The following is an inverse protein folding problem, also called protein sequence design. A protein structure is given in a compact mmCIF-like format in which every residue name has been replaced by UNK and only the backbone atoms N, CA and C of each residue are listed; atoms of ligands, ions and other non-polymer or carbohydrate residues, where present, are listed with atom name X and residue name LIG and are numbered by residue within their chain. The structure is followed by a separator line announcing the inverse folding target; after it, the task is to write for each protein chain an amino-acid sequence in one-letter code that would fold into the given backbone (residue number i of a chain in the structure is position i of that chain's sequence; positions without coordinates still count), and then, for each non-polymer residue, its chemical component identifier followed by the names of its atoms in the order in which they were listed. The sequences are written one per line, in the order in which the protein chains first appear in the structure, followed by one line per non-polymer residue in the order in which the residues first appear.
data_IF_238966988459
#
_entry.id   IF_238966988459
#
_cell.length_a   1.000
_cell.length_b   1.000
_cell.length_c   1.000
_cell.angle_alpha   90.00
_cell.angle_beta   90.00
_cell.angle_gamma   90.00
#
_symmetry.space_group_name_H-M   'P 1'
#
loop_
_entity.id
_entity.type
_entity.pdbx_description
1 polymer ?
#
# COMPACT_ATOMS: atom_id res chain seq x y z
N UNK A 1 1.59 45.28 -53.07
CA UNK A 1 1.98 43.60 -53.48
C UNK A 1 1.67 42.62 -51.84
N UNK A 2 0.13 42.31 -51.39
CA UNK A 2 0.60 41.79 -50.01
C UNK A 2 0.18 39.54 -50.47
N UNK A 3 0.92 39.36 -50.36
CA UNK A 3 1.25 37.85 -50.22
C UNK A 3 0.39 37.16 -49.33
N UNK A 4 -1.22 36.42 -49.63
CA UNK A 4 -1.57 35.52 -48.62
C UNK A 4 -1.26 34.65 -49.27
N UNK A 5 -0.16 33.65 -48.41
CA UNK A 5 0.08 32.41 -48.15
C UNK A 5 -1.16 31.38 -47.38
N UNK A 6 -2.04 31.06 -48.09
CA UNK A 6 -3.03 29.83 -47.43
C UNK A 6 -2.03 28.47 -47.83
N UNK A 7 -1.65 28.19 -47.07
CA UNK A 7 -0.91 26.63 -46.62
C UNK A 7 -1.45 25.69 -45.62
N UNK A 8 -2.93 25.21 -45.55
CA UNK A 8 -3.32 24.57 -44.55
C UNK A 8 -2.90 23.07 -44.30
N UNK A 9 -1.65 22.95 -43.41
CA UNK A 9 -1.38 22.08 -42.87
C UNK A 9 -2.21 21.70 -41.56
N UNK A 10 -3.06 20.51 -42.67
CA UNK A 10 -3.59 19.77 -41.57
C UNK A 10 -2.74 18.42 -40.89
N UNK A 11 -2.05 18.58 -39.99
CA UNK A 11 -1.51 18.09 -39.26
C UNK A 11 -2.51 16.61 -38.07
N UNK A 12 -2.11 15.54 -38.86
CA UNK A 12 -2.42 14.45 -38.29
C UNK A 12 -2.39 14.58 -36.82
N UNK A 13 -2.44 14.76 -35.85
CA UNK A 13 -2.07 14.15 -34.49
C UNK A 13 -3.03 13.03 -34.34
N UNK A 14 -1.97 11.76 -34.58
CA UNK A 14 -1.87 10.27 -34.85
C UNK A 14 -2.28 10.39 -32.95
N UNK A 15 -2.91 9.86 -32.48
CA UNK A 15 -3.19 9.62 -31.30
C UNK A 15 -2.88 8.41 -30.91
N UNK A 16 -1.44 8.52 -30.36
CA UNK A 16 -0.53 7.19 -30.08
C UNK A 16 -1.18 7.34 -28.23
N UNK A 17 -2.19 6.73 -27.67
CA UNK A 17 -2.52 6.33 -26.68
C UNK A 17 -1.32 5.20 -26.68
N UNK A 18 -0.43 6.33 -26.07
CA UNK A 18 0.92 5.00 -25.31
C UNK A 18 -0.10 5.03 -24.10
N UNK A 19 -0.77 3.92 -23.52
CA UNK A 19 -1.07 3.36 -22.71
C UNK A 19 0.09 2.53 -21.96
N UNK A 20 0.35 4.39 -20.87
CA UNK A 20 1.63 3.57 -19.22
C UNK A 20 0.68 2.99 -18.87
N UNK A 21 0.74 1.94 -18.89
CA UNK A 21 0.38 0.83 -17.58
C UNK A 21 1.99 1.07 -16.80
N UNK A 22 1.17 2.29 -16.12
CA UNK A 22 2.19 2.48 -14.63
C UNK A 22 2.10 1.06 -13.97
N UNK A 23 2.88 -0.01 -13.92
CA UNK A 23 2.64 -1.25 -13.31
C UNK A 23 2.88 -0.70 -12.15
N UNK A 24 1.40 -0.28 -11.23
CA UNK A 24 1.54 0.15 -10.13
C UNK A 24 2.09 -0.64 -9.06
N UNK A 25 3.42 0.00 -8.79
CA UNK A 25 3.96 -1.59 -7.72
C UNK A 25 4.00 -0.85 -6.41
N UNK A 26 3.45 -1.28 -5.16
CA UNK A 26 3.22 -1.25 -4.02
C UNK A 26 4.33 -1.77 -3.37
N UNK A 27 5.16 -0.85 -2.37
CA UNK A 27 5.88 -1.35 -1.02
C UNK A 27 5.33 -1.05 0.08
N UNK A 28 5.23 -2.41 0.69
CA UNK A 28 5.18 -2.50 2.33
C UNK A 28 6.11 -3.14 3.51
N UNK A 29 6.01 -3.17 4.30
CA UNK A 29 6.88 -3.80 5.22
C UNK A 29 6.76 -5.00 5.22
N UNK A 30 7.33 -6.13 4.80
CA UNK A 30 6.85 -7.82 5.59
C UNK A 30 7.67 -8.15 6.52
N UNK A 31 7.12 -9.28 7.43
CA UNK A 31 7.48 -9.69 9.16
C UNK A 31 6.69 -9.11 9.51
N UNK A 32 6.17 -9.97 10.53
CA UNK A 32 5.30 -10.11 11.72
C UNK A 32 6.08 -9.79 13.13
N UNK A 33 5.76 -8.38 13.71
CA UNK A 33 6.50 -8.70 15.25
C UNK A 33 5.58 -9.65 16.17
N UNK A 34 6.75 -10.50 17.03
CA UNK A 34 7.75 -10.36 17.53
C UNK A 34 8.91 -11.02 16.61
N UNK A 35 8.71 -12.06 16.36
CA UNK A 35 9.29 -12.41 15.44
C UNK A 35 8.89 -12.81 13.95
N UNK A 36 10.35 -11.89 13.06
CA UNK A 36 9.75 -11.45 11.95
C UNK A 36 10.80 -12.05 11.22
N UNK A 37 10.31 -13.01 9.46
CA UNK A 37 10.96 -13.87 9.35
C UNK A 37 10.55 -12.44 7.61
N UNK A 38 11.84 -12.41 7.27
CA UNK A 38 12.35 -11.13 6.75
C UNK A 38 11.86 -11.51 4.74
N UNK A 39 11.01 -12.58 4.67
CA UNK A 39 10.26 -13.11 3.57
C UNK A 39 9.18 -12.76 3.05
N UNK A 40 9.67 -12.11 1.48
CA UNK A 40 8.56 -11.60 0.65
C UNK A 40 8.05 -12.60 0.13
N UNK A 41 6.82 -12.70 0.06
CA UNK A 41 5.48 -13.78 -0.82
C UNK A 41 5.85 -13.55 -2.26
N UNK A 42 5.76 -14.78 -2.96
CA UNK A 42 6.43 -14.63 -4.14
C UNK A 42 5.28 -14.00 -5.30
N UNK A 43 4.01 -13.81 -5.03
CA UNK A 43 2.84 -13.39 -5.32
C UNK A 43 1.61 -12.53 -4.26
N UNK A 44 1.23 -11.48 -4.45
CA UNK A 44 0.21 -10.56 -3.14
C UNK A 44 -0.78 -10.09 -4.17
N UNK A 45 -2.40 -10.50 -3.73
CA UNK A 45 -3.29 -9.76 -4.75
C UNK A 45 -2.86 -9.77 -6.32
N UNK A 46 -3.07 -10.48 -6.95
CA UNK A 46 -2.46 -10.77 -8.45
C UNK A 46 -0.91 -10.09 -8.92
N UNK A 47 -0.39 -9.43 -8.01
CA UNK A 47 0.96 -8.47 -8.34
C UNK A 47 2.14 -9.80 -7.98
N UNK A 48 3.11 -9.56 -8.69
CA UNK A 48 4.46 -10.17 -8.30
C UNK A 48 5.46 -8.96 -7.36
N UNK A 49 6.08 -10.58 -6.45
CA UNK A 49 6.50 -9.49 -5.33
C UNK A 49 7.68 -10.04 -5.15
N UNK A 50 8.92 -9.13 -4.99
CA UNK A 50 10.30 -9.39 -4.76
C UNK A 50 10.20 -8.24 -3.03
N UNK A 51 11.77 -8.60 -2.51
CA UNK A 51 12.22 -8.66 -1.76
C UNK A 51 13.29 -7.62 -2.46
N UNK A 52 13.47 -6.07 -1.71
CA UNK A 52 14.15 -4.35 -2.18
C UNK A 52 15.24 -5.02 -1.46
N UNK A 53 15.83 -6.16 -0.41
CA UNK A 53 16.79 -6.06 0.44
C UNK A 53 17.13 -4.80 1.20
N UNK A 54 15.99 -4.15 1.50
CA UNK A 54 16.00 -3.52 2.47
C UNK A 54 15.38 -4.11 3.65
N UNK A 55 16.31 -3.76 4.98
CA UNK A 55 15.96 -4.68 6.46
C UNK A 55 15.41 -3.77 7.36
N UNK A 56 14.94 -3.96 8.06
CA UNK A 56 14.57 -2.94 9.10
C UNK A 56 13.99 -3.69 10.60
N UNK A 57 14.42 -3.76 11.57
CA UNK A 57 14.08 -4.83 13.12
C UNK A 57 12.87 -3.93 13.43
N UNK A 58 12.53 -2.42 13.30
CA UNK A 58 10.85 -1.89 13.64
C UNK A 58 10.12 -1.77 12.02
N UNK A 59 10.71 -1.82 10.99
CA UNK A 59 10.02 -1.19 10.26
C UNK A 59 8.86 0.24 10.40
N UNK A 60 7.31 -0.21 9.59
CA UNK A 60 6.16 0.14 10.17
C UNK A 60 5.62 -0.72 11.02
N UNK A 61 5.12 0.05 12.40
CA UNK A 61 4.20 -0.68 13.29
C UNK A 61 5.82 -1.21 14.19
N UNK A 62 5.32 -2.28 15.10
CA UNK A 62 6.06 -2.54 16.14
C UNK A 62 7.00 -3.40 15.77
N UNK A 63 8.53 -3.33 16.71
CA UNK A 63 9.50 -3.86 16.64
C UNK A 63 9.39 -5.59 16.72
N UNK A 64 10.34 -6.16 15.75
CA UNK A 64 10.74 -7.40 16.18
C UNK A 64 12.34 -7.48 17.13
N UNK A 65 11.62 -8.64 18.11
CA UNK A 65 12.56 -9.09 18.88
C UNK A 65 13.37 -10.03 19.00
N UNK A 66 12.94 -10.87 17.82
CA UNK A 66 14.82 -11.56 16.76
C UNK A 66 13.77 -11.40 15.56
N UNK A 67 14.75 -12.13 14.62
CA UNK A 67 14.88 -11.73 12.89
C UNK A 67 14.68 -9.96 12.65
N UNK A 68 14.21 -9.99 11.48
CA UNK A 68 14.31 -8.87 10.70
C UNK A 68 13.10 -8.50 9.73
N UNK A 69 12.55 -7.53 9.59
CA UNK A 69 11.40 -7.03 8.49
C UNK A 69 12.10 -6.94 7.44
N UNK A 70 11.47 -7.00 6.10
CA UNK A 70 12.27 -6.58 4.54
C UNK A 70 10.89 -5.63 4.12
N UNK A 71 11.14 -4.71 3.09
CA UNK A 71 10.28 -4.31 1.98
C UNK A 71 10.33 -4.77 0.94
N UNK A 72 8.92 -5.03 0.72
CA UNK A 72 8.81 -5.95 -0.38
C UNK A 72 7.84 -5.02 -1.09
N UNK A 73 8.09 -5.01 -2.65
CA UNK A 73 7.84 -4.52 -4.04
C UNK A 73 6.96 -5.48 -4.37
N UNK A 74 5.80 -4.93 -4.75
CA UNK A 74 4.63 -6.06 -5.39
C UNK A 74 4.36 -5.07 -6.67
N UNK A 75 4.76 -5.86 -7.76
CA UNK A 75 4.35 -4.95 -9.18
C UNK A 75 3.49 -5.96 -9.92
N UNK A 76 2.88 -4.80 -11.24
CA UNK A 76 1.76 -5.97 -11.61
C UNK A 76 0.55 -6.19 -11.14
N UNK A 77 -0.32 -7.19 -11.67
CA UNK A 77 -1.71 -7.71 -11.37
C UNK A 77 -2.48 -6.78 -11.58
N UNK A 78 -4.03 -7.31 -12.64
CA UNK A 78 -5.04 -6.46 -12.71
C UNK A 78 -4.56 -5.41 -11.35
N UNK A 79 -5.14 -4.18 -11.17
CA UNK A 79 -5.31 -3.64 -10.10
C UNK A 79 -6.46 -4.07 -8.74
N UNK A 80 -5.29 -4.49 -8.22
CA UNK A 80 -6.26 -4.35 -6.76
C UNK A 80 -6.87 -3.54 -5.82
N UNK A 81 -7.78 -3.60 -5.77
CA UNK A 81 -9.13 -2.37 -5.80
C UNK A 81 -7.95 -1.00 -5.13
N UNK A 82 -8.33 0.23 -5.68
CA UNK A 82 -7.11 1.36 -5.42
C UNK A 82 -6.78 1.10 -3.71
N UNK A 83 -5.86 1.03 -3.19
CA UNK A 83 -6.16 1.12 -1.60
C UNK A 83 -6.51 2.74 -1.51
N UNK A 84 -7.79 3.40 -1.05
CA UNK A 84 -8.37 3.76 -0.92
C UNK A 84 -7.99 5.76 -0.50
N UNK A 85 -7.37 6.36 -1.58
CA UNK A 85 -6.07 7.11 -1.32
C UNK A 85 -6.29 7.73 0.20
N UNK A 86 -7.19 7.99 0.96
CA UNK A 86 -7.43 7.64 2.65
C UNK A 86 -6.71 6.57 3.57
N UNK A 87 -6.35 5.72 2.69
CA UNK A 87 -5.41 4.33 3.28
C UNK A 87 -3.95 4.69 3.40
N UNK A 88 -3.55 5.83 2.10
CA UNK A 88 -2.43 5.70 2.19
C UNK A 88 -1.52 6.69 3.73
N UNK A 89 -2.20 7.52 4.34
CA UNK A 89 -2.48 8.27 5.58
C UNK A 89 -3.47 7.61 6.54
N UNK A 90 -3.43 6.88 7.41
CA UNK A 90 -4.36 6.48 8.35
C UNK A 90 -4.33 7.47 8.75
N UNK A 91 -5.83 8.43 9.40
CA UNK A 91 -5.73 9.19 10.27
C UNK A 91 -5.79 8.62 11.99
N UNK A 92 -6.27 7.93 12.09
CA UNK A 92 -6.84 6.94 13.50
C UNK A 92 -6.29 5.52 13.35
N UNK A 93 -6.13 4.54 14.99
CA UNK A 93 -5.62 3.18 14.99
C UNK A 93 -6.98 2.76 16.17
N UNK A 94 -7.93 2.38 15.65
CA UNK A 94 -8.43 1.68 17.02
C UNK A 94 -8.34 0.21 17.23
N UNK A 95 -8.48 0.20 18.85
CA UNK A 95 -8.10 -1.03 19.41
C UNK A 95 -9.10 -1.87 19.63
N UNK A 96 -8.61 -3.24 19.43
CA UNK A 96 -10.40 -4.54 20.20
C UNK A 96 -9.62 -5.36 20.75
N UNK A 97 -9.88 -5.88 22.20
CA UNK A 97 -9.88 -7.08 22.20
C UNK A 97 -10.42 -8.10 21.45
N UNK A 98 -9.60 -9.49 21.66
CA UNK A 98 -10.04 -10.42 20.97
C UNK A 98 -9.61 -11.80 22.06
N UNK A 99 -10.18 -12.06 23.06
CA UNK A 99 -9.46 -12.85 23.43
C UNK A 99 -8.63 -12.03 24.34
N UNK A 100 -7.10 -12.64 24.52
CA UNK A 100 -6.01 -12.20 25.33
C UNK A 100 -5.28 -11.42 23.93
N UNK A 101 -6.05 -11.28 22.73
CA UNK A 101 -4.90 -10.71 21.67
C UNK A 101 -5.43 -9.11 21.53
N UNK A 102 -4.59 -8.08 21.16
CA UNK A 102 -5.27 -7.04 21.21
C UNK A 102 -4.88 -6.74 19.69
N UNK A 103 -5.92 -6.55 19.01
CA UNK A 103 -6.14 -6.52 17.76
C UNK A 103 -5.97 -4.57 17.30
N UNK A 104 -5.40 -4.27 16.22
CA UNK A 104 -5.46 -2.51 16.26
C UNK A 104 -5.90 -2.80 14.75
N UNK A 105 -6.48 -2.06 14.43
CA UNK A 105 -7.48 -1.51 12.79
C UNK A 105 -6.83 -0.01 12.41
N UNK A 106 -6.34 -0.11 11.75
CA UNK A 106 -6.26 1.23 10.85
C UNK A 106 -7.34 1.71 10.23
N UNK A 107 -7.23 3.09 10.97
CA UNK A 107 -9.02 3.89 10.00
C UNK A 107 -8.57 4.90 9.20
N UNK A 108 -9.49 5.25 8.52
CA UNK A 108 -9.40 6.25 7.45
C UNK A 108 -10.74 6.52 7.37
N UNK A 109 -10.87 7.72 7.06
CA UNK A 109 -12.21 8.59 6.42
C UNK A 109 -11.81 8.76 5.09
N UNK A 110 -12.69 8.28 4.06
CA UNK A 110 -12.38 8.94 2.28
C UNK A 110 -13.55 9.86 2.20
N UNK A 111 -13.05 10.75 0.94
CA UNK A 111 -13.75 11.95 0.55
C UNK A 111 -15.11 11.70 1.06
N UNK A 112 -15.92 10.72 0.89
CA UNK A 112 -17.62 10.70 1.59
C UNK A 112 -17.90 11.17 3.08
N UNK A 113 -16.73 11.19 3.88
CA UNK A 113 -16.82 10.82 5.06
C UNK A 113 -16.85 9.78 5.77
N UNK A 114 -17.27 8.53 5.30
CA UNK A 114 -17.21 7.37 5.84
C UNK A 114 -16.21 6.82 6.29
N UNK A 115 -16.19 6.04 7.97
CA UNK A 115 -14.87 5.32 7.80
C UNK A 115 -14.68 4.05 7.51
N UNK A 116 -13.51 3.89 6.80
CA UNK A 116 -13.19 2.76 6.48
C UNK A 116 -11.82 1.93 7.31
N UNK A 117 -12.05 0.72 6.78
CA UNK A 117 -10.75 0.02 7.51
C UNK A 117 -9.90 -0.42 6.82
N UNK A 118 -8.75 0.12 6.51
CA UNK A 118 -6.86 0.28 6.21
C UNK A 118 -6.67 -1.05 5.85
N UNK A 119 -6.22 -1.72 7.34
CA UNK A 119 -5.69 -2.60 7.94
C UNK A 119 -5.93 -3.31 9.01
N UNK A 120 -5.93 -4.59 9.55
CA UNK A 120 -6.09 -4.75 10.80
C UNK A 120 -4.97 -5.86 10.96
N UNK A 121 -4.40 -6.16 12.36
CA UNK A 121 -3.19 -6.44 12.67
C UNK A 121 -3.24 -6.81 14.41
N UNK A 122 -2.66 -7.76 14.66
CA UNK A 122 -2.36 -7.97 16.33
C UNK A 122 -1.28 -7.45 16.59
N UNK A 123 -1.68 -6.43 17.94
CA UNK A 123 -0.81 -5.21 17.70
C UNK A 123 -0.16 -5.13 19.40
N UNK A 124 -0.92 -6.43 20.05
CA UNK A 124 -0.60 -6.48 22.11
C UNK A 124 -1.36 -7.70 22.52
N UNK A 125 -1.56 -7.53 23.75
CA UNK A 125 -2.31 -8.61 24.29
C UNK A 125 -2.98 -7.67 25.38
N UNK A 126 -4.53 -8.04 25.44
CA UNK A 126 -4.93 -7.97 26.21
C UNK A 126 -5.02 -9.01 27.06
N UNK A 127 -4.17 -8.24 28.59
CA UNK A 127 -4.31 -8.26 29.79
C UNK A 127 -5.95 -8.22 30.56
N UNK A 128 -6.21 -9.21 31.15
CA UNK A 128 -7.41 -8.93 31.69
C UNK A 128 -7.35 -7.75 33.05
N UNK A 129 -7.73 -6.64 32.71
CA UNK A 129 -7.62 -5.51 33.47
C UNK A 129 -6.85 -4.07 32.39
N UNK A 130 -7.64 -3.12 32.06
CA UNK A 130 -9.02 -2.57 32.48
C UNK A 130 -9.49 -1.44 31.43
N UNK A 131 -10.32 -0.77 31.69
CA UNK A 131 -11.46 -0.42 31.23
C UNK A 131 -10.95 0.99 30.43
#
# INVERSE_FOLDING_TARGET
MKFSVLSTATVLLASGLLELATADCIRYWEGTAPFCNSNCPATKNGRTCKGTGTFSSSGNGGSCWSGKKQICECCGGAPAPPADPACLNPRSTKTKCVGVVLICSNIAVDRTGKEITCSTYACGACFFGSW
#
